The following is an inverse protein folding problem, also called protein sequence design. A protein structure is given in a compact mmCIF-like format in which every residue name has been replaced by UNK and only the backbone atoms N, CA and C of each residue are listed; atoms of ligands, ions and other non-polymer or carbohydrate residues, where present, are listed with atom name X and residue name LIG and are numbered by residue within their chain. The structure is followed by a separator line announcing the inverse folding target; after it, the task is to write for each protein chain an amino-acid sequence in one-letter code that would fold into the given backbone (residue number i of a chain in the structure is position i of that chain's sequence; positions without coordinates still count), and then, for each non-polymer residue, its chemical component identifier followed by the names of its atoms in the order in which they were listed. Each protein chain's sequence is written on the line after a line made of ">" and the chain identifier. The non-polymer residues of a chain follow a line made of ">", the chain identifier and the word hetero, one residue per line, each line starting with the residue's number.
data_IF_157072824331
#
_entry.id   IF_157072824331
#
_cell.length_a   1.000
_cell.length_b   1.000
_cell.length_c   1.000
_cell.angle_alpha   90.00
_cell.angle_beta   90.00
_cell.angle_gamma   90.00
#
_symmetry.space_group_name_H-M   'P 1'
#
loop_
_entity.id
_entity.type
_entity.pdbx_description
1 polymer ?
#
# COMPACT_ATOMS: atom_id res chain seq x y z
N UNK A 1 -17.91 -76.09 5.11
CA UNK A 1 -18.06 -75.19 6.15
C UNK A 1 -17.01 -74.11 4.87
N UNK A 2 -18.57 -73.15 4.43
CA UNK A 2 -17.96 -71.29 4.69
C UNK A 2 -19.16 -70.61 3.81
N UNK A 3 -19.69 -69.91 5.39
CA UNK A 3 -20.96 -69.10 5.09
C UNK A 3 -20.82 -67.49 3.91
N UNK A 4 -21.44 -67.37 2.87
CA UNK A 4 -21.60 -66.13 2.19
C UNK A 4 -21.83 -65.26 2.88
N UNK A 5 -21.31 -64.03 3.38
CA UNK A 5 -21.31 -63.03 3.96
C UNK A 5 -21.91 -61.79 2.68
N UNK A 6 -23.16 -61.38 2.87
CA UNK A 6 -23.57 -60.70 1.99
C UNK A 6 -23.01 -58.89 2.39
N UNK A 7 -22.56 -58.35 1.42
CA UNK A 7 -21.68 -56.93 1.69
C UNK A 7 -22.60 -55.89 0.92
N UNK A 8 -22.79 -55.38 1.91
CA UNK A 8 -24.25 -54.65 2.28
C UNK A 8 -23.42 -53.02 2.25
N UNK A 9 -23.46 -52.63 0.82
CA UNK A 9 -22.86 -51.35 0.71
C UNK A 9 -23.85 -49.93 1.07
N UNK A 10 -23.24 -49.64 1.83
CA UNK A 10 -23.79 -48.12 2.35
C UNK A 10 -24.07 -47.15 1.32
N UNK A 11 -25.05 -47.10 0.72
CA UNK A 11 -24.95 -45.75 -0.04
C UNK A 11 -25.54 -44.24 0.89
N UNK A 12 -24.74 -43.72 1.00
CA UNK A 12 -24.62 -42.16 1.40
C UNK A 12 -25.83 -41.22 0.79
N UNK A 13 -26.42 -41.36 1.18
CA UNK A 13 -27.61 -40.30 0.51
C UNK A 13 -26.96 -38.67 0.32
N UNK A 14 -26.63 -38.28 -0.90
CA UNK A 14 -26.60 -37.43 -1.06
C UNK A 14 -27.51 -36.37 -0.64
N UNK A 15 -27.57 -35.20 0.69
CA UNK A 15 -27.81 -34.13 0.92
C UNK A 15 -27.58 -33.23 0.23
N UNK A 16 -29.16 -32.31 -0.21
CA UNK A 16 -28.70 -31.07 -0.78
C UNK A 16 -28.27 -29.65 -0.12
N UNK A 17 -28.02 -28.72 -0.42
CA UNK A 17 -28.16 -27.99 0.35
C UNK A 17 -29.37 -27.17 0.42
N UNK A 18 -29.73 -26.70 1.38
CA UNK A 18 -31.26 -26.10 1.12
C UNK A 18 -31.23 -24.46 0.69
N UNK A 19 -31.73 -23.55 0.14
CA UNK A 19 -32.19 -22.77 -0.20
C UNK A 19 -32.20 -21.72 0.94
N UNK A 20 -32.57 -22.08 1.93
CA UNK A 20 -32.84 -21.11 3.47
C UNK A 20 -31.56 -21.31 3.81
N UNK A 21 -30.63 -22.25 3.51
CA UNK A 21 -29.20 -22.59 4.53
C UNK A 21 -28.59 -20.97 3.27
N UNK A 22 -28.31 -21.48 2.01
CA UNK A 22 -27.93 -20.33 0.87
C UNK A 22 -28.03 -18.97 1.64
N UNK A 23 -29.37 -18.41 1.61
CA UNK A 23 -29.73 -17.14 1.85
C UNK A 23 -29.17 -16.73 2.88
N UNK A 24 -29.10 -17.39 4.38
CA UNK A 24 -29.13 -16.48 5.99
C UNK A 24 -27.00 -16.38 5.44
N UNK A 25 -26.24 -17.69 4.52
CA UNK A 25 -25.18 -17.32 4.25
C UNK A 25 -24.69 -16.24 3.76
N UNK A 26 -25.41 -15.59 2.27
CA UNK A 26 -25.19 -14.32 1.60
C UNK A 26 -26.10 -13.53 2.54
N UNK A 27 -26.89 -13.53 3.19
CA UNK A 27 -27.29 -12.39 4.54
C UNK A 27 -25.92 -11.81 4.92
N UNK A 28 -25.55 -12.65 5.84
CA UNK A 28 -24.13 -12.63 6.70
C UNK A 28 -22.98 -12.42 6.27
N UNK A 29 -22.75 -12.60 4.93
CA UNK A 29 -21.11 -12.35 3.92
C UNK A 29 -21.72 -10.90 3.74
N UNK A 30 -23.24 -10.56 3.23
CA UNK A 30 -23.52 -9.05 2.81
C UNK A 30 -23.29 -8.37 3.78
N UNK A 31 -23.77 -8.39 5.10
CA UNK A 31 -23.24 -7.48 6.36
C UNK A 31 -21.61 -7.49 6.89
N UNK A 32 -20.96 -8.15 6.57
CA UNK A 32 -19.55 -8.80 6.51
C UNK A 32 -18.91 -7.69 5.85
N UNK A 33 -19.80 -7.53 4.28
CA UNK A 33 -18.41 -7.19 3.61
C UNK A 33 -19.30 -5.58 2.94
N UNK A 34 -20.13 -5.22 3.58
CA UNK A 34 -20.51 -3.92 3.84
C UNK A 34 -19.61 -2.91 4.76
N UNK A 35 -19.15 -3.52 5.91
CA UNK A 35 -18.03 -3.01 6.98
C UNK A 35 -16.71 -2.98 5.86
N UNK A 36 -16.52 -4.54 5.96
CA UNK A 36 -15.21 -5.28 5.73
C UNK A 36 -14.29 -4.17 4.35
N UNK A 37 -15.33 -4.16 3.29
CA UNK A 37 -14.40 -3.31 1.56
C UNK A 37 -14.30 -1.97 2.16
N UNK A 38 -15.30 -1.17 3.14
CA UNK A 38 -14.40 0.29 2.74
C UNK A 38 -13.21 0.45 4.07
N UNK A 39 -13.09 -0.44 5.23
CA UNK A 39 -11.84 -0.51 5.66
C UNK A 39 -10.84 -0.85 5.01
N UNK A 40 -11.12 -2.07 4.39
CA UNK A 40 -9.49 -2.33 3.40
C UNK A 40 -9.16 -1.60 2.60
N UNK A 41 -10.24 -0.66 2.09
CA UNK A 41 -9.14 0.44 0.85
C UNK A 41 -8.54 1.35 1.53
N UNK A 42 -8.41 1.81 3.22
CA UNK A 42 -7.97 2.61 3.80
C UNK A 42 -6.70 1.93 4.48
N UNK A 43 -6.78 0.62 4.30
CA UNK A 43 -5.40 -0.07 4.65
C UNK A 43 -4.60 -0.37 3.61
N UNK A 44 -5.04 -0.05 2.52
CA UNK A 44 -3.98 -0.18 0.76
C UNK A 44 -4.06 1.50 0.95
N UNK A 45 -4.65 2.15 1.33
CA UNK A 45 -4.34 3.51 1.14
C UNK A 45 -2.82 3.98 2.32
N UNK A 46 -3.11 3.59 3.44
CA UNK A 46 -1.83 3.64 4.53
C UNK A 46 -0.46 3.08 4.07
N UNK A 47 -1.03 1.66 3.47
CA UNK A 47 0.28 1.01 2.95
C UNK A 47 1.03 1.28 2.03
N UNK A 48 0.34 2.09 1.16
CA UNK A 48 1.08 2.70 -0.25
C UNK A 48 1.65 4.12 0.40
N UNK A 49 0.98 4.63 1.02
CA UNK A 49 1.91 6.20 1.75
C UNK A 49 2.97 5.43 3.08
N UNK A 50 2.82 4.31 3.19
CA UNK A 50 4.15 3.92 4.08
C UNK A 50 5.51 3.65 3.02
N UNK A 51 4.92 2.59 1.91
CA UNK A 51 6.11 2.12 1.08
C UNK A 51 6.98 3.30 0.43
N UNK A 52 5.87 4.30 -0.04
CA UNK A 52 6.52 5.81 -0.60
C UNK A 52 6.94 6.70 0.29
N UNK A 53 6.87 6.18 1.66
CA UNK A 53 7.49 7.35 2.75
C UNK A 53 8.79 5.89 2.73
N UNK A 54 8.91 5.06 2.77
CA UNK A 54 10.10 4.11 2.61
C UNK A 54 10.74 4.40 1.70
N UNK A 55 10.75 4.54 1.04
CA UNK A 55 11.46 5.34 -0.87
C UNK A 55 12.02 6.01 -0.47
N UNK A 56 11.51 7.51 0.14
CA UNK A 56 12.02 8.84 0.14
C UNK A 56 12.50 8.96 1.53
N UNK A 57 12.44 7.92 1.88
CA UNK A 57 13.54 7.81 3.20
C UNK A 57 14.97 6.95 2.97
N UNK A 58 14.68 6.33 1.90
CA UNK A 58 16.28 5.46 0.98
C UNK A 58 16.47 6.41 0.59
N UNK A 59 16.20 7.26 -0.68
CA UNK A 59 16.51 8.62 -1.82
C UNK A 59 17.06 9.39 -0.88
N UNK A 60 16.78 9.80 0.52
CA UNK A 60 16.98 11.20 1.56
C UNK A 60 18.46 10.42 2.20
N UNK A 61 18.82 9.56 2.11
CA UNK A 61 20.24 8.72 2.06
C UNK A 61 21.38 8.98 1.05
N UNK A 62 20.99 8.37 -0.12
CA UNK A 62 21.58 8.96 -1.12
C UNK A 62 21.97 10.43 -1.66
N UNK A 63 20.21 11.39 -1.47
CA UNK A 63 20.28 12.72 -2.11
C UNK A 63 21.35 13.46 -0.42
N UNK A 64 21.77 13.13 0.57
CA UNK A 64 22.53 13.32 1.46
C UNK A 64 23.96 13.53 1.37
N UNK A 65 24.34 11.98 0.79
CA UNK A 65 25.88 11.34 0.53
C UNK A 65 26.34 12.30 -0.90
N UNK A 66 25.41 12.61 -1.60
CA UNK A 66 25.62 13.09 -3.06
C UNK A 66 25.46 14.28 -3.17
N UNK A 67 24.96 15.65 -2.00
CA UNK A 67 25.42 16.65 -1.61
C UNK A 67 26.30 17.19 -1.12
N UNK A 68 27.28 16.10 -0.37
CA UNK A 68 28.21 16.03 0.33
C UNK A 68 29.22 15.97 -0.41
N UNK A 69 29.99 15.02 -1.27
CA UNK A 69 30.43 14.60 -2.10
C UNK A 69 30.69 15.80 -3.63
N UNK A 70 29.47 16.38 -3.95
CA UNK A 70 29.15 17.15 -4.66
C UNK A 70 29.22 16.49 -6.35
N UNK A 71 28.60 14.68 -6.53
CA UNK A 71 28.60 13.55 -6.77
C UNK A 71 27.27 14.23 -7.60
N UNK A 72 27.00 13.30 -8.81
CA UNK A 72 25.19 13.34 -8.80
C UNK A 72 25.11 12.14 -8.20
N UNK A 73 23.40 12.21 -7.94
CA UNK A 73 22.48 11.56 -7.38
C UNK A 73 22.31 10.22 -8.03
N UNK A 74 22.77 8.93 -8.00
CA UNK A 74 22.38 7.78 -8.02
C UNK A 74 21.46 7.40 -8.91
N UNK A 75 21.05 7.13 -10.18
CA UNK A 75 19.42 6.60 -10.59
C UNK A 75 18.67 5.65 -9.59
N UNK A 76 17.33 6.16 -8.88
CA UNK A 76 16.60 5.74 -7.95
C UNK A 76 15.47 5.23 -8.44
N UNK A 77 15.01 4.38 -8.77
CA UNK A 77 13.54 4.22 -9.57
C UNK A 77 12.69 4.06 -8.00
N UNK A 78 11.36 4.99 -7.99
CA UNK A 78 10.82 5.10 -7.31
C UNK A 78 9.66 4.30 -7.47
N UNK A 79 8.87 3.09 -6.84
CA UNK A 79 7.90 2.16 -7.25
C UNK A 79 6.53 2.35 -6.59
N UNK A 80 6.55 3.15 -5.44
CA UNK A 80 5.57 3.81 -4.86
C UNK A 80 4.75 5.20 -4.64
N UNK A 81 5.89 5.79 -4.56
CA UNK A 81 5.62 6.92 -5.04
C UNK A 81 5.47 7.55 -6.45
N UNK A 82 5.22 8.21 -7.10
CA UNK A 82 4.76 8.96 -8.16
C UNK A 82 5.94 10.50 -8.80
N UNK A 83 7.16 10.13 -9.05
CA UNK A 83 8.07 10.69 -8.82
C UNK A 83 8.46 10.69 -10.53
N UNK A 84 8.08 11.26 -11.53
CA UNK A 84 8.00 10.79 -12.50
C UNK A 84 9.16 11.49 -13.93
N UNK A 85 9.87 12.48 -13.29
CA UNK A 85 10.78 13.10 -13.78
C UNK A 85 12.22 13.76 -13.32
N UNK A 86 13.06 13.86 -13.99
CA UNK A 86 14.51 14.21 -13.32
C UNK A 86 14.46 15.30 -12.64
N UNK A 87 13.76 16.16 -13.17
CA UNK A 87 13.62 17.79 -12.41
C UNK A 87 12.60 17.42 -11.11
N UNK A 88 11.60 16.56 -11.04
CA UNK A 88 11.14 16.42 -9.63
C UNK A 88 11.99 15.71 -8.63
N UNK A 89 12.81 14.97 -9.38
CA UNK A 89 14.37 14.30 -8.36
C UNK A 89 15.21 15.16 -7.98
N UNK A 90 15.61 15.98 -8.76
CA UNK A 90 16.57 17.23 -8.40
C UNK A 90 15.58 17.64 -6.80
N UNK A 91 14.17 18.82 -7.34
CA UNK A 91 13.37 19.26 -6.72
C UNK A 91 13.41 18.66 -5.16
N UNK A 92 13.12 17.17 -5.12
CA UNK A 92 13.03 16.08 -3.91
C UNK A 92 14.56 16.52 -2.94
N UNK A 93 15.59 16.14 -3.96
CA UNK A 93 16.52 16.02 -3.37
C UNK A 93 17.22 17.25 -2.78
N UNK A 94 16.76 18.18 -3.38
CA UNK A 94 17.45 19.83 -2.39
C UNK A 94 16.90 19.92 -1.12
N UNK A 95 15.20 19.12 -1.01
CA UNK A 95 15.07 19.27 0.21
C UNK A 95 15.76 18.60 1.46
N UNK A 96 16.45 17.44 1.03
CA UNK A 96 17.19 16.56 1.59
C UNK A 96 19.25 17.30 2.18
N UNK A 97 19.54 18.05 1.55
CA UNK A 97 20.91 18.45 0.93
C UNK A 97 21.16 19.39 2.48
N UNK A 98 20.00 19.40 3.25
CA UNK A 98 20.68 20.44 4.60
C UNK A 98 20.58 21.55 4.68
N UNK A 99 20.16 22.43 3.34
CA UNK A 99 20.05 23.97 3.25
C UNK A 99 18.59 24.15 3.82
N UNK A 100 18.24 23.19 4.68
CA UNK A 100 16.44 23.66 5.50
C UNK A 100 16.20 25.43 5.92
N UNK A 101 16.75 25.98 5.93
CA UNK A 101 16.06 27.46 5.74
C UNK A 101 16.07 28.42 4.06
N UNK A 102 16.58 27.46 3.47
CA UNK A 102 15.89 28.47 2.02
C UNK A 102 15.51 28.36 1.18
N UNK A 103 14.01 26.57 1.31
CA UNK A 103 13.20 26.31 0.35
C UNK A 103 11.97 26.11 1.57
N UNK A 104 11.21 27.03 2.12
CA UNK A 104 10.22 27.16 3.05
C UNK A 104 8.64 26.33 2.09
N UNK A 105 8.55 26.55 1.04
CA UNK A 105 7.70 25.18 0.49
C UNK A 105 7.61 23.66 0.76
N UNK A 106 6.63 23.40 1.12
CA UNK A 106 6.57 21.22 1.00
C UNK A 106 6.22 21.18 -0.28
N UNK A 107 7.20 19.77 -0.79
CA UNK A 107 6.89 19.45 -2.08
C UNK A 107 5.83 17.90 -1.42
N UNK A 108 4.56 18.51 -2.49
CA UNK A 108 3.34 17.27 -2.27
C UNK A 108 3.39 16.39 -3.72
N UNK A 109 3.99 14.58 -2.86
CA UNK A 109 4.06 13.62 -4.12
C UNK A 109 2.97 12.51 -4.06
N UNK A 110 2.35 12.32 -4.86
CA UNK A 110 1.69 10.77 -4.34
C UNK A 110 2.00 10.32 -4.90
N UNK A 111 1.35 9.04 -4.37
CA UNK A 111 1.27 7.46 -4.56
C UNK A 111 0.60 6.80 -6.16
N UNK A 112 1.35 6.28 -6.69
CA UNK A 112 1.49 5.49 -8.44
C UNK A 112 0.11 4.69 -8.40
N UNK A 113 -0.46 4.33 -7.23
CA UNK A 113 -1.81 3.72 -7.19
C UNK A 113 -3.43 4.35 -6.61
N UNK A 114 -2.70 4.90 -5.70
CA UNK A 114 -4.14 5.31 -5.02
C UNK A 114 -3.92 6.89 -4.87
N UNK A 115 -3.37 7.38 -5.78
CA UNK A 115 -3.26 9.22 -5.53
C UNK A 115 -3.11 9.72 -4.00
N UNK A 116 -2.65 9.10 -3.18
CA UNK A 116 -2.33 9.36 -2.06
C UNK A 116 -0.91 10.48 -1.80
N UNK A 117 -1.28 11.65 -1.09
CA UNK A 117 -0.21 12.51 -0.89
C UNK A 117 0.66 12.32 0.38
N UNK A 118 2.08 12.40 0.15
CA UNK A 118 3.37 12.40 0.84
C UNK A 118 3.48 13.66 0.61
N UNK A 119 3.95 14.12 1.98
CA UNK A 119 4.83 15.55 1.91
C UNK A 119 6.13 15.26 1.85
N UNK A 120 7.14 15.73 1.61
CA UNK A 120 8.42 16.15 2.04
C UNK A 120 9.05 18.01 2.30
N UNK A 121 8.65 17.87 3.61
CA UNK A 121 8.78 19.67 4.06
C UNK A 121 10.15 20.18 3.64
N UNK A 122 10.12 21.75 3.17
CA UNK A 122 11.26 22.37 3.70
C UNK A 122 12.58 22.44 4.01
N UNK A 123 12.18 21.55 5.47
CA UNK A 123 13.39 21.18 6.29
C UNK A 123 13.23 19.36 6.29
N UNK A 124 13.52 18.89 5.18
CA UNK A 124 13.30 17.59 4.71
C UNK A 124 12.89 16.03 5.09
N UNK A 125 11.80 16.74 6.18
CA UNK A 125 11.15 16.06 7.00
C UNK A 125 9.63 15.20 6.18
N UNK A 126 10.17 14.07 6.32
CA UNK A 126 8.97 12.81 5.55
C UNK A 126 7.67 12.53 6.28
N UNK A 127 6.52 13.15 5.86
CA UNK A 127 5.40 12.53 6.48
C UNK A 127 4.50 12.35 5.65
N UNK A 128 3.27 11.32 5.95
CA UNK A 128 1.88 11.38 4.84
C UNK A 128 1.40 12.47 5.20
N UNK A 129 0.24 12.96 4.27
CA UNK A 129 -0.41 13.84 4.37
C UNK A 129 -1.73 12.92 4.73
N UNK A 130 -2.14 13.17 5.98
CA UNK A 130 -3.28 12.38 6.74
C UNK A 130 -4.95 13.10 5.81
N UNK A 131 -4.37 14.39 5.09
CA UNK A 131 -5.26 15.35 5.16
C UNK A 131 -5.61 15.15 3.27
N UNK A 132 -6.88 14.74 3.26
CA UNK A 132 -7.65 15.23 2.45
C UNK A 132 -9.52 14.74 2.64
N UNK A 133 -10.37 15.27 2.45
CA UNK A 133 -11.34 15.06 3.39
C UNK A 133 -11.65 14.16 2.88
#
# INVERSE_FOLDING_TARGET
>A
MKATQSHHTRRFKQQGFTLIELLIVVAIVGILAAVGVPQYGNYLNRAEQSACIGELSAFRSLAVTASVSSDDIADFDFQSCDIGTETEIDEVASRFDGTAGENPDDIVITTVNRNQAVTVTGGGRIGGSVDTP
#
